data_IF_909562765823
#
_entry.id   IF_909562765823
#
_cell.length_a   1.000
_cell.length_b   1.000
_cell.length_c   1.000
_cell.angle_alpha   90.00
_cell.angle_beta   90.00
_cell.angle_gamma   90.00
#
_symmetry.space_group_name_H-M   'P 1'
#
loop_
_entity.id
_entity.type
_entity.pdbx_description
1 polymer ?
#
# COMPACT_ATOMS: atom_id res chain seq x y z
N UNK A 1 5.40 -19.16 2.31
CA UNK A 1 6.28 -18.34 3.01
C UNK A 1 5.42 -16.96 2.70
N UNK A 2 4.82 -16.19 4.37
CA UNK A 2 4.20 -14.82 3.88
C UNK A 2 5.28 -14.08 3.90
N UNK A 3 4.72 -12.95 3.11
CA UNK A 3 5.85 -11.97 2.45
C UNK A 3 5.11 -10.43 3.47
N UNK A 4 6.55 -9.81 3.94
CA UNK A 4 5.53 -8.78 4.95
C UNK A 4 6.65 -7.52 3.98
N UNK A 5 5.52 -6.50 3.37
CA UNK A 5 6.12 -5.06 2.81
C UNK A 5 5.46 -3.98 3.65
N UNK A 6 6.36 -3.11 3.54
CA UNK A 6 5.61 -1.65 3.59
C UNK A 6 6.31 -0.50 2.37
N UNK A 7 4.80 0.02 1.85
CA UNK A 7 5.26 1.19 1.28
C UNK A 7 5.04 2.59 1.81
N UNK A 8 6.12 3.52 1.49
CA UNK A 8 6.00 5.16 2.22
C UNK A 8 6.40 5.59 1.11
N UNK A 9 5.48 6.81 0.88
CA UNK A 9 5.83 8.06 0.57
C UNK A 9 5.02 9.14 1.10
N UNK A 10 5.42 10.44 0.66
CA UNK A 10 4.62 11.79 0.55
C UNK A 10 4.56 12.62 -0.74
N UNK A 11 3.10 12.80 -0.57
CA UNK A 11 2.91 13.21 -1.51
C UNK A 11 2.39 15.14 -1.14
N UNK A 12 2.22 15.75 -2.59
CA UNK A 12 2.13 17.06 -2.21
C UNK A 12 0.83 17.54 -1.46
N UNK A 13 1.10 18.48 -0.64
CA UNK A 13 -0.31 18.94 0.38
C UNK A 13 -1.79 19.34 -0.16
N UNK A 14 -1.24 19.67 -1.83
CA UNK A 14 -2.61 20.04 -2.25
C UNK A 14 -3.27 18.58 -3.35
N UNK A 15 -2.90 17.60 -2.81
CA UNK A 15 -3.08 16.02 -3.08
C UNK A 15 -3.88 15.42 -2.22
N UNK A 16 -3.12 15.90 -1.02
CA UNK A 16 -3.81 14.61 -0.07
C UNK A 16 -4.86 14.12 0.07
N UNK A 17 -6.30 14.70 0.39
CA UNK A 17 -7.81 14.15 -0.05
C UNK A 17 -7.74 13.36 -1.17
N UNK A 18 -7.50 13.57 -2.60
CA UNK A 18 -7.65 12.95 -3.56
C UNK A 18 -6.43 11.42 -3.39
N UNK A 19 -5.61 11.81 -2.61
CA UNK A 19 -4.68 10.74 -2.75
C UNK A 19 -5.58 9.21 -1.32
N UNK A 20 -5.83 10.11 -0.48
CA UNK A 20 -6.57 9.42 0.51
C UNK A 20 -7.86 8.89 -0.43
N UNK A 21 -8.38 9.40 -1.24
CA UNK A 21 -9.72 8.49 -2.10
C UNK A 21 -8.67 7.75 -2.82
N UNK A 22 -7.76 7.53 -3.41
CA UNK A 22 -7.48 6.54 -4.03
C UNK A 22 -6.78 5.34 -3.40
N UNK A 23 -6.37 5.82 -2.27
CA UNK A 23 -5.91 4.56 -1.64
C UNK A 23 -7.28 4.09 -0.77
N UNK A 24 -8.28 4.41 -0.12
CA UNK A 24 -9.57 3.91 -0.21
C UNK A 24 -9.74 2.79 -1.10
N UNK A 25 -9.99 2.95 -1.95
CA UNK A 25 -10.37 2.73 -3.67
C UNK A 25 -9.56 1.50 -3.75
N UNK A 26 -8.36 1.59 -3.61
CA UNK A 26 -7.26 0.73 -3.59
C UNK A 26 -7.32 -0.65 -2.81
N UNK A 27 -8.05 0.05 -1.61
CA UNK A 27 -8.28 -0.54 -0.30
C UNK A 27 -8.97 -1.93 -0.32
N UNK A 28 -10.57 -1.16 -0.70
CA UNK A 28 -11.49 -2.01 -1.25
C UNK A 28 -11.48 -2.77 -2.14
N UNK A 29 -10.44 -2.79 -3.09
CA UNK A 29 -10.02 -3.63 -4.63
C UNK A 29 -9.75 -4.82 -3.71
N UNK A 30 -8.71 -4.64 -3.08
CA UNK A 30 -7.94 -5.78 -2.02
C UNK A 30 -8.63 -6.42 -1.20
N UNK A 31 -10.07 -5.61 -0.51
CA UNK A 31 -10.27 -6.77 0.26
C UNK A 31 -11.59 -7.07 -0.49
N UNK A 32 -11.99 -6.70 -1.76
CA UNK A 32 -13.05 -7.82 -2.56
C UNK A 32 -12.32 -8.96 -3.47
N UNK A 33 -11.33 -8.97 -3.80
CA UNK A 33 -10.36 -9.38 -5.24
C UNK A 33 -9.46 -9.95 -4.95
N UNK A 34 -8.66 -9.61 -4.01
CA UNK A 34 -7.38 -10.45 -3.30
C UNK A 34 -7.62 -11.22 -1.65
N UNK A 35 -7.72 -12.32 -2.35
CA UNK A 35 -7.87 -13.01 -1.27
C UNK A 35 -6.70 -13.31 -0.41
N UNK A 36 -5.58 -13.56 -0.81
CA UNK A 36 -4.59 -14.16 -0.35
C UNK A 36 -3.17 -12.98 -0.22
N UNK A 37 -4.10 -11.68 -0.81
CA UNK A 37 -3.00 -10.56 0.37
C UNK A 37 -3.91 -10.75 1.87
N UNK A 38 -3.68 -10.86 2.68
CA UNK A 38 -3.48 -11.24 4.15
C UNK A 38 -3.84 -10.11 5.23
N UNK A 39 -3.32 -8.78 4.78
CA UNK A 39 -2.86 -7.92 5.54
C UNK A 39 -2.88 -6.84 4.63
N UNK A 40 -4.00 -5.36 4.75
CA UNK A 40 -3.26 -4.56 4.15
C UNK A 40 -3.38 -3.13 4.87
N UNK A 41 -3.22 -2.16 5.22
CA UNK A 41 -3.35 -1.24 6.65
C UNK A 41 -2.49 0.12 5.45
N UNK A 42 -3.34 0.83 5.63
CA UNK A 42 -2.74 2.06 4.56
C UNK A 42 -2.97 3.40 6.36
N UNK A 43 -2.32 4.22 6.22
CA UNK A 43 -2.15 4.73 7.41
C UNK A 43 -1.42 6.12 7.06
N UNK A 44 -1.87 6.92 7.25
CA UNK A 44 -1.61 8.74 6.89
C UNK A 44 -1.03 9.12 8.96
N UNK A 45 0.12 10.18 8.75
CA UNK A 45 1.04 10.31 9.16
C UNK A 45 0.16 11.07 9.98
N UNK A 46 0.28 11.56 11.38
CA UNK A 46 -0.23 12.40 11.99
C UNK A 46 -0.24 14.06 12.03
N UNK A 47 1.95 13.92 12.11
CA UNK A 47 2.52 15.17 12.18
C UNK A 47 2.22 16.09 10.81
N UNK A 48 3.06 14.92 10.04
CA UNK A 48 3.18 15.25 8.80
C UNK A 48 2.03 14.80 7.70
N UNK A 49 0.55 15.12 7.39
CA UNK A 49 -0.80 14.16 7.09
C UNK A 49 -0.50 14.22 5.17
N UNK A 50 0.64 14.57 4.84
CA UNK A 50 0.88 14.27 3.24
C UNK A 50 1.79 12.97 3.59
N UNK A 51 2.13 12.28 4.51
CA UNK A 51 3.27 11.37 4.34
C UNK A 51 1.99 10.42 4.55
N UNK A 52 2.24 9.13 3.87
CA UNK A 52 1.20 7.67 4.26
C UNK A 52 2.13 6.47 3.89
N UNK A 53 1.82 5.52 5.13
CA UNK A 53 2.66 4.11 4.90
C UNK A 53 1.59 3.29 4.65
N UNK A 54 1.92 2.15 3.72
CA UNK A 54 0.86 1.11 3.68
C UNK A 54 1.76 -0.27 4.47
N UNK A 55 1.42 -0.70 4.91
CA UNK A 55 1.50 -2.18 5.58
C UNK A 55 1.00 -3.49 4.98
N UNK A 56 1.49 -4.09 4.31
CA UNK A 56 0.88 -5.26 3.47
C UNK A 56 2.01 -7.27 4.03
N UNK A 57 0.67 -7.66 3.90
CA UNK A 57 1.18 -8.84 4.15
C UNK A 57 0.59 -10.00 2.97
N UNK A 58 1.35 -10.98 2.05
CA UNK A 58 0.99 -11.31 1.08
C UNK A 58 1.32 -13.26 1.60
N UNK A 59 0.32 -14.13 1.60
CA UNK A 59 0.68 -15.61 1.50
C UNK A 59 1.93 -16.02 0.78
N UNK A 60 2.29 -15.74 -0.69
CA UNK A 60 3.15 -16.19 -1.23
C UNK A 60 3.21 -14.99 -1.83
N UNK A 61 4.94 -15.83 -3.00
CA UNK A 61 5.09 -14.81 -4.16
C UNK A 61 3.74 -14.41 -4.96
N UNK A 62 3.26 -15.61 -5.45
CA UNK A 62 2.03 -15.20 -6.54
C UNK A 62 0.99 -14.37 -6.21
N UNK A 63 0.99 -14.37 -4.81
CA UNK A 63 -0.41 -13.69 -4.21
C UNK A 63 0.45 -11.93 -4.34
N UNK A 64 1.96 -11.63 -4.35
CA UNK A 64 2.63 -10.33 -4.40
C UNK A 64 2.21 -9.61 -5.60
N UNK A 65 2.73 -10.34 -6.46
CA UNK A 65 2.40 -10.67 -8.31
C UNK A 65 1.43 -10.20 -8.90
N UNK A 66 -0.26 -10.85 -7.98
CA UNK A 66 -1.26 -10.59 -8.51
C UNK A 66 -2.03 -9.14 -7.96
N UNK A 67 -1.75 -8.63 -6.78
CA UNK A 67 -1.77 -7.35 -6.56
C UNK A 67 -0.97 -6.49 -7.36
N UNK A 68 0.63 -6.45 -7.78
CA UNK A 68 1.53 -5.62 -8.38
C UNK A 68 1.06 -5.53 -10.05
N UNK A 69 0.16 -6.57 -10.49
CA UNK A 69 -0.23 -6.63 -12.02
C UNK A 69 -2.13 -6.07 -11.86
N UNK A 70 -2.73 -5.75 -10.93
CA UNK A 70 -4.07 -5.75 -10.71
C UNK A 70 -3.92 -4.17 -11.57
N UNK A 71 -5.43 -4.35 -12.25
CA UNK A 71 -5.79 -3.13 -13.01
C UNK A 71 -5.88 -1.82 -11.69
N UNK A 72 -6.34 -2.43 -10.59
CA UNK A 72 -6.51 -1.15 -9.10
C UNK A 72 -5.05 -0.82 -8.80
N UNK A 73 -4.42 -1.78 -8.70
CA UNK A 73 -2.55 -1.07 -8.39
C UNK A 73 -2.10 -0.32 -9.54
N UNK A 74 -2.61 -0.89 -11.10
CA UNK A 74 -2.03 0.59 -12.03
C UNK A 74 -2.71 1.69 -12.05
N UNK A 75 -3.95 1.75 -11.08
CA UNK A 75 -4.85 2.67 -11.58
C UNK A 75 -4.26 3.90 -10.42
N UNK A 76 -3.97 3.16 -9.30
CA UNK A 76 -3.05 3.79 -7.91
C UNK A 76 -2.04 4.63 -8.40
N UNK A 77 -0.65 3.62 -9.30
CA UNK A 77 0.16 4.09 -9.40
C UNK A 77 0.17 5.73 -10.30
N UNK A 78 -0.75 5.52 -11.35
CA UNK A 78 -1.24 6.49 -12.61
C UNK A 78 -1.81 7.72 -11.62
N UNK A 79 -2.53 7.87 -10.79
CA UNK A 79 -3.17 8.39 -10.14
C UNK A 79 -2.41 9.50 -9.02
N UNK A 80 -1.21 8.61 -8.63
CA UNK A 80 -1.04 8.57 -7.01
C UNK A 80 0.88 9.11 -7.38
N UNK A 81 1.39 8.31 -7.94
CA UNK A 81 2.80 8.06 -8.43
C UNK A 81 3.48 9.88 -8.42
N UNK A 82 2.67 10.27 -9.91
CA UNK A 82 3.06 11.50 -10.24
C UNK A 82 3.04 13.03 -9.64
N UNK A 83 2.33 12.24 -8.03
CA UNK A 83 2.22 13.86 -6.90
C UNK A 83 3.03 13.25 -5.76
N UNK A 84 4.21 12.27 -5.66
CA UNK A 84 5.03 12.09 -4.82
C UNK A 84 6.06 13.16 -5.30
N UNK A 85 6.69 13.47 -3.83
CA UNK A 85 7.79 14.34 -3.79
C UNK A 85 9.20 13.31 -4.19
N UNK A 86 9.21 12.28 -3.89
CA UNK A 86 10.45 11.54 -3.91
C UNK A 86 9.42 10.30 -4.57
N UNK A 87 10.15 9.25 -5.20
CA UNK A 87 9.55 7.55 -5.64
C UNK A 87 9.46 7.21 -4.33
N UNK A 88 8.29 6.17 -4.15
CA UNK A 88 8.24 5.36 -3.52
C UNK A 88 9.00 4.33 -3.07
N UNK A 89 8.92 4.53 -1.46
CA UNK A 89 10.15 3.46 -0.92
C UNK A 89 9.30 2.43 -0.49
N UNK A 90 9.86 1.36 -1.17
CA UNK A 90 9.40 -0.51 -0.66
C UNK A 90 9.90 -1.06 0.04
N UNK A 91 9.88 -1.85 0.99
CA UNK A 91 11.02 -2.23 1.55
C UNK A 91 10.32 -4.05 2.44
N UNK A 92 11.03 -4.81 2.00
CA UNK A 92 10.81 -6.22 2.59
C UNK A 92 11.05 -6.53 3.88
N UNK A 93 10.13 -7.05 4.63
CA UNK A 93 10.40 -7.37 5.93
C UNK A 93 10.47 -8.85 6.49
N UNK A 94 11.45 -9.37 7.59
CA UNK A 94 11.54 -10.64 7.52
C UNK A 94 10.40 -10.40 9.30
N UNK A 95 9.25 -11.66 9.55
CA UNK A 95 9.07 -11.22 9.95
C UNK A 95 9.35 -12.03 11.76
N UNK A 96 9.99 -11.25 12.93
CA UNK A 96 10.72 -11.90 13.96
C UNK A 96 9.14 -12.46 15.05
N UNK A 97 7.88 -11.38 15.11
CA UNK A 97 7.61 -12.09 16.41
C UNK A 97 5.80 -11.28 16.33
N UNK A 98 5.16 -12.53 16.67
CA UNK A 98 3.54 -11.73 16.92
C UNK A 98 2.91 -11.79 17.82
N UNK A 99 1.70 -11.18 18.25
CA UNK A 99 0.73 -11.94 19.23
C UNK A 99 -0.44 -12.53 18.26
N UNK A 100 -0.24 -11.70 16.64
CA UNK A 100 -1.66 -12.22 15.70
C UNK A 100 -1.30 -12.97 14.82
N UNK A 101 -1.46 -14.24 14.93
CA UNK A 101 -1.17 -15.41 13.56
C UNK A 101 -1.08 -15.06 12.24
#
# INVERSE_FOLDING_TARGET
MPIYMTAEYQVHPSQVEKTKGSVRQLVEHVKTSEPFTTLYIAQQQILIPSRFMHILRFEDEAALKTHQSSPASAQFVQTVYPQTLKPIEFMEYKLIATINP
#
